data_IF_355426122356
#
_entry.id   IF_355426122356
#
_cell.length_a   1.000
_cell.length_b   1.000
_cell.length_c   1.000
_cell.angle_alpha   90.00
_cell.angle_beta   90.00
_cell.angle_gamma   90.00
#
_symmetry.space_group_name_H-M   'P 1'
#
loop_
_entity.id
_entity.type
_entity.pdbx_description
1 polymer ?
#
# COMPACT_ATOMS: atom_id res chain seq x y z
N UNK A 1 -13.16 -14.68 82.57
CA UNK A 1 -13.18 -14.37 81.34
C UNK A 1 -12.11 -13.89 80.17
N UNK A 2 -12.07 -14.59 79.80
CA UNK A 2 -10.73 -14.41 78.63
C UNK A 2 -11.34 -15.44 77.58
N UNK A 3 -11.78 -15.05 76.10
CA UNK A 3 -12.28 -15.74 75.11
C UNK A 3 -10.89 -16.28 74.10
N UNK A 4 -11.26 -17.35 74.06
CA UNK A 4 -9.96 -18.17 73.09
C UNK A 4 -10.41 -17.98 71.66
N UNK A 5 -9.79 -17.10 70.91
CA UNK A 5 -10.24 -16.56 69.20
C UNK A 5 -9.57 -17.82 68.75
N UNK A 6 -10.57 -18.54 68.22
CA UNK A 6 -10.49 -19.78 67.21
C UNK A 6 -9.98 -19.28 65.83
N UNK A 7 -9.06 -19.37 65.44
CA UNK A 7 -8.25 -18.92 64.23
C UNK A 7 -8.39 -20.04 63.23
N UNK A 8 -9.95 -19.83 62.49
CA UNK A 8 -10.20 -20.88 61.41
C UNK A 8 -9.22 -20.80 60.24
N UNK A 9 -8.46 -21.32 60.41
CA UNK A 9 -7.19 -21.80 59.29
C UNK A 9 -7.98 -22.34 58.16
N UNK A 10 -8.38 -21.51 56.92
CA UNK A 10 -8.92 -21.97 55.67
C UNK A 10 -7.93 -22.55 54.92
N UNK A 11 -8.27 -24.09 54.81
CA UNK A 11 -7.84 -24.99 53.70
C UNK A 11 -8.25 -24.22 52.66
N UNK A 12 -6.97 -23.68 52.16
CA UNK A 12 -6.82 -23.19 50.93
C UNK A 12 -7.01 -24.22 49.74
N UNK A 13 -8.34 -24.45 48.98
CA UNK A 13 -8.93 -25.53 48.11
C UNK A 13 -7.57 -25.47 46.88
N UNK A 14 -6.69 -26.01 46.82
CA UNK A 14 -5.99 -26.58 45.48
C UNK A 14 -6.45 -26.22 44.47
N UNK A 15 -7.67 -26.94 44.18
CA UNK A 15 -8.77 -27.03 42.77
C UNK A 15 -9.01 -26.00 42.68
N UNK A 16 -9.73 -25.02 43.87
CA UNK A 16 -10.50 -23.73 43.28
C UNK A 16 -9.25 -22.72 42.59
N UNK A 17 -7.87 -23.03 42.80
CA UNK A 17 -7.23 -22.42 42.42
C UNK A 17 -6.36 -22.68 41.28
N UNK A 18 -6.91 -23.71 40.87
CA UNK A 18 -6.20 -24.74 39.92
C UNK A 18 -7.35 -24.03 38.43
N UNK A 19 -8.52 -24.57 39.15
CA UNK A 19 -9.73 -23.95 37.89
C UNK A 19 -9.66 -22.09 37.92
N UNK A 20 -9.57 -21.23 39.06
CA UNK A 20 -9.14 -19.94 38.43
C UNK A 20 -7.79 -19.82 37.31
N UNK A 21 -7.13 -20.74 37.44
CA UNK A 21 -5.72 -20.33 36.65
C UNK A 21 -6.15 -20.35 34.86
N UNK A 22 -6.99 -22.00 35.39
CA UNK A 22 -7.76 -22.45 34.48
C UNK A 22 -8.49 -21.51 33.31
N UNK A 23 -9.16 -20.96 33.85
CA UNK A 23 -10.27 -19.99 33.45
C UNK A 23 -9.44 -18.70 32.56
N UNK A 24 -8.24 -18.42 33.29
CA UNK A 24 -7.27 -17.25 32.64
C UNK A 24 -7.01 -17.66 31.51
N UNK A 25 -6.69 -18.97 31.34
CA UNK A 25 -5.70 -19.53 30.21
C UNK A 25 -6.85 -19.32 29.12
N UNK A 26 -8.48 -20.15 29.19
CA UNK A 26 -9.06 -20.08 28.99
C UNK A 26 -9.64 -18.56 28.08
N UNK A 27 -9.72 -17.79 28.95
CA UNK A 27 -9.91 -15.89 28.41
C UNK A 27 -9.24 -15.62 27.53
N UNK A 28 -7.48 -15.92 28.11
CA UNK A 28 -5.90 -15.40 26.83
C UNK A 28 -6.06 -16.06 25.35
N UNK A 29 -6.88 -17.70 25.38
CA UNK A 29 -7.28 -18.15 24.40
C UNK A 29 -8.36 -17.60 23.54
N UNK A 30 -9.07 -16.82 24.10
CA UNK A 30 -10.53 -16.52 23.75
C UNK A 30 -10.00 -14.75 23.11
N UNK A 31 -8.99 -14.35 23.76
CA UNK A 31 -8.66 -12.98 22.72
C UNK A 31 -7.67 -13.37 22.15
N UNK A 32 -6.93 -14.47 21.88
CA UNK A 32 -6.43 -14.87 20.71
C UNK A 32 -6.55 -14.86 19.48
N UNK A 33 -7.85 -15.95 19.87
CA UNK A 33 -8.52 -16.10 18.72
C UNK A 33 -9.77 -15.48 18.35
N UNK A 34 -9.75 -14.00 18.71
CA UNK A 34 -10.64 -13.26 18.18
C UNK A 34 -9.35 -12.54 17.51
N UNK A 35 -8.24 -12.47 18.58
CA UNK A 35 -7.46 -11.16 17.54
C UNK A 35 -6.76 -11.49 16.21
N UNK A 36 -7.09 -13.17 16.00
CA UNK A 36 -6.41 -13.86 14.46
C UNK A 36 -7.25 -13.80 12.99
N UNK A 37 -8.88 -13.64 14.06
CA UNK A 37 -9.87 -13.26 12.76
C UNK A 37 -9.74 -11.44 12.78
N UNK A 38 -9.14 -10.63 13.49
CA UNK A 38 -8.98 -9.45 12.84
C UNK A 38 -8.01 -9.27 12.37
N UNK A 39 -6.58 -9.86 12.48
CA UNK A 39 -5.80 -9.53 11.42
C UNK A 39 -5.95 -10.66 10.39
N UNK A 40 -6.79 -11.25 10.22
CA UNK A 40 -7.37 -11.72 8.82
C UNK A 40 -8.23 -11.19 8.35
N UNK A 41 -8.85 -10.41 8.71
CA UNK A 41 -10.48 -9.47 7.96
C UNK A 41 -9.14 -8.24 7.24
N UNK A 42 -8.43 -8.04 8.06
CA UNK A 42 -7.66 -6.65 7.61
C UNK A 42 -6.46 -7.19 6.79
N UNK A 43 -6.13 -8.77 6.70
CA UNK A 43 -5.08 -8.72 5.53
C UNK A 43 -5.77 -9.03 4.52
N UNK A 44 -7.55 -9.23 4.24
CA UNK A 44 -8.07 -9.01 3.35
C UNK A 44 -8.02 -7.86 2.66
N UNK A 45 -8.82 -6.90 3.48
CA UNK A 45 -8.60 -5.19 3.01
C UNK A 45 -7.72 -4.83 2.37
N UNK A 46 -6.47 -5.11 2.65
CA UNK A 46 -5.06 -4.82 1.87
C UNK A 46 -5.05 -5.42 0.85
N UNK A 47 -5.63 -7.10 0.44
CA UNK A 47 -5.31 -7.92 -0.52
C UNK A 47 -6.45 -7.07 -1.47
N UNK A 48 -7.68 -6.49 -1.70
CA UNK A 48 -8.76 -5.85 -2.22
C UNK A 48 -8.27 -4.59 -2.61
N UNK A 49 -7.56 -3.77 -1.72
CA UNK A 49 -7.16 -1.99 -2.19
C UNK A 49 -5.84 -2.51 -2.43
N UNK A 50 -4.84 -3.45 -2.58
CA UNK A 50 -3.90 -3.30 -3.96
C UNK A 50 -4.45 -4.11 -4.90
N UNK A 51 -5.11 -4.91 -5.23
CA UNK A 51 -6.06 -5.50 -6.25
C UNK A 51 -6.31 -4.35 -7.11
N UNK A 52 -7.63 -3.30 -6.20
CA UNK A 52 -7.98 -2.43 -7.53
C UNK A 52 -7.02 -1.16 -7.82
N UNK A 53 -6.35 -0.71 -7.01
CA UNK A 53 -4.99 -0.53 -7.17
C UNK A 53 -4.18 -0.75 -8.53
N UNK A 54 -3.88 -1.96 -8.05
CA UNK A 54 -3.14 -2.44 -9.97
C UNK A 54 -4.47 -2.66 -10.98
N UNK A 55 -5.45 -2.65 -10.93
CA UNK A 55 -6.26 -2.52 -11.88
C UNK A 55 -5.99 -0.98 -12.39
N UNK A 56 -6.51 0.11 -11.48
CA UNK A 56 -6.83 1.57 -12.09
C UNK A 56 -5.07 1.36 -12.68
N UNK A 57 -4.18 1.16 -12.34
CA UNK A 57 -2.73 1.68 -12.91
C UNK A 57 -2.35 1.02 -13.96
N UNK A 58 -3.27 -0.44 -14.27
CA UNK A 58 -3.02 -1.21 -15.69
C UNK A 58 -3.72 -0.89 -16.70
N UNK A 59 -5.29 -0.04 -16.46
CA UNK A 59 -5.98 0.67 -17.43
C UNK A 59 -5.64 1.74 -17.49
N UNK A 60 -5.01 2.75 -16.58
CA UNK A 60 -4.66 4.19 -17.21
C UNK A 60 -3.31 3.89 -18.01
N UNK A 61 -2.45 2.87 -17.85
CA UNK A 61 -0.90 2.71 -19.20
C UNK A 61 -2.07 1.82 -20.14
N UNK A 62 -3.02 1.39 -20.11
CA UNK A 62 -3.25 0.65 -21.58
C UNK A 62 -4.43 2.11 -22.06
N UNK A 63 -4.71 2.92 -21.62
CA UNK A 63 -5.38 4.03 -22.17
C UNK A 63 -4.39 4.79 -22.68
N UNK A 64 -3.12 4.86 -22.17
CA UNK A 64 -2.30 5.63 -22.26
C UNK A 64 -1.35 5.44 -23.84
N UNK A 65 -0.87 3.98 -23.74
CA UNK A 65 -0.36 3.05 -24.86
C UNK A 65 -1.37 3.25 -26.25
N UNK A 66 -3.02 3.05 -25.57
CA UNK A 66 -3.78 3.06 -26.77
C UNK A 66 -3.93 4.58 -27.43
N UNK A 67 -3.57 5.56 -26.59
CA UNK A 67 -3.30 7.12 -26.96
C UNK A 67 -2.57 7.39 -28.25
N UNK A 68 -1.26 6.30 -27.11
CA UNK A 68 0.07 6.78 -27.82
C UNK A 68 0.50 5.98 -28.99
N UNK A 69 -0.29 4.63 -29.63
CA UNK A 69 -0.52 4.02 -30.72
C UNK A 69 -1.19 4.74 -31.52
N UNK A 70 -2.64 5.50 -31.01
CA UNK A 70 -3.69 6.06 -32.37
C UNK A 70 -2.66 7.37 -33.18
N UNK A 71 -1.64 8.09 -31.77
CA UNK A 71 -0.83 9.04 -32.17
C UNK A 71 -0.02 8.43 -33.11
N UNK A 72 1.12 7.60 -32.77
CA UNK A 72 1.59 6.66 -33.47
C UNK A 72 1.32 6.42 -35.47
N UNK A 73 0.02 5.80 -35.45
CA UNK A 73 -1.02 5.28 -36.71
C UNK A 73 -1.00 6.62 -37.27
N UNK A 74 -1.13 8.00 -36.66
CA UNK A 74 -1.35 9.83 -37.31
C UNK A 74 -0.20 9.70 -38.06
N UNK A 75 0.07 9.88 -39.42
CA UNK A 75 1.27 10.43 -40.36
C UNK A 75 1.89 11.93 -40.16
N UNK A 76 0.74 13.20 -39.52
CA UNK A 76 1.20 14.35 -39.57
C UNK A 76 2.02 14.25 -38.07
N UNK A 77 1.26 13.23 -36.56
CA UNK A 77 1.80 13.28 -35.64
C UNK A 77 3.13 12.50 -35.74
N UNK A 78 3.62 11.67 -36.51
CA UNK A 78 5.39 10.94 -36.69
C UNK A 78 5.91 11.70 -37.20
N UNK A 79 5.49 12.49 -38.54
CA UNK A 79 6.44 13.69 -39.15
C UNK A 79 6.78 14.42 -38.22
N UNK A 80 5.90 15.36 -36.95
CA UNK A 80 5.99 16.21 -36.15
C UNK A 80 6.71 15.66 -34.99
N UNK A 81 6.26 14.36 -34.42
CA UNK A 81 7.76 13.46 -33.41
C UNK A 81 8.83 13.57 -33.97
N UNK A 82 9.29 13.33 -35.12
CA UNK A 82 10.62 13.26 -36.22
C UNK A 82 11.35 14.34 -36.13
N UNK A 83 10.27 15.19 -36.84
CA UNK A 83 11.16 17.03 -36.50
C UNK A 83 11.32 17.24 -35.11
N UNK A 84 10.58 16.79 -34.26
CA UNK A 84 10.76 17.57 -32.82
C UNK A 84 12.03 16.80 -31.91
N UNK A 85 11.89 15.43 -32.24
CA UNK A 85 13.20 14.47 -31.48
C UNK A 85 14.52 14.72 -32.27
N UNK A 86 13.72 14.31 -33.80
CA UNK A 86 15.45 13.61 -34.41
C UNK A 86 15.73 15.32 -35.53
N UNK A 87 14.96 16.06 -35.53
CA UNK A 87 15.67 17.44 -35.80
C UNK A 87 14.97 17.25 -37.72
N UNK A 88 14.63 16.76 -38.03
CA UNK A 88 14.72 16.19 -39.64
C UNK A 88 13.91 17.40 -39.90
N UNK A 89 14.17 17.42 -41.52
CA UNK A 89 13.69 18.83 -41.83
C UNK A 89 12.83 18.54 -43.40
N UNK A 90 12.81 19.47 -44.24
CA UNK A 90 11.96 18.92 -45.56
C UNK A 90 13.23 19.31 -46.49
N UNK A 91 13.19 19.33 -48.07
CA UNK A 91 14.06 19.75 -48.69
C UNK A 91 13.32 21.56 -49.10
N UNK A 92 14.12 22.08 -48.47
CA UNK A 92 14.10 23.73 -48.28
C UNK A 92 13.72 24.28 -47.07
N UNK A 93 13.73 23.61 -46.09
CA UNK A 93 13.62 23.64 -44.40
C UNK A 93 14.69 23.73 -44.06
N UNK A 94 15.58 24.99 -42.84
CA UNK A 94 16.72 25.03 -42.10
C UNK A 94 16.71 24.67 -40.68
N UNK A 95 17.00 23.77 -39.68
CA UNK A 95 16.69 23.48 -38.87
C UNK A 95 18.29 24.67 -37.78
N UNK A 96 17.30 25.14 -36.90
CA UNK A 96 18.63 25.65 -35.86
C UNK A 96 18.23 25.51 -34.61
N UNK A 97 19.33 24.99 -33.86
CA UNK A 97 19.55 24.54 -32.81
C UNK A 97 20.20 26.40 -32.07
N UNK A 98 18.75 26.67 -30.54
CA UNK A 98 19.49 27.52 -30.27
C UNK A 98 20.34 27.04 -28.73
N UNK A 99 21.24 27.92 -28.30
CA UNK A 99 21.43 27.67 -26.87
C UNK A 99 20.78 27.96 -25.74
N UNK A 100 20.68 26.82 -25.51
CA UNK A 100 20.20 26.99 -23.91
C UNK A 100 20.57 28.44 -23.29
N UNK A 101 19.34 29.55 -23.41
CA UNK A 101 20.09 30.43 -22.57
C UNK A 101 20.11 29.86 -20.88
N UNK A 102 21.53 29.62 -20.91
CA UNK A 102 22.41 30.13 -19.79
C UNK A 102 21.88 31.78 -18.76
N UNK A 103 21.04 31.63 -18.25
CA UNK A 103 20.75 32.96 -17.62
C UNK A 103 22.25 33.13 -16.35
N UNK A 104 23.33 33.40 -16.89
CA UNK A 104 24.43 33.23 -16.58
C UNK A 104 25.51 34.65 -17.19
N UNK A 105 25.17 35.07 -18.29
CA UNK A 105 26.21 35.77 -18.96
C UNK A 105 25.31 37.47 -19.06
N UNK A 106 25.87 37.84 -17.50
CA UNK A 106 25.86 39.00 -16.99
C UNK A 106 27.33 39.45 -17.07
N UNK A 107 27.54 40.08 -17.58
CA UNK A 107 29.06 40.94 -17.39
C UNK A 107 28.84 42.43 -18.69
#
# INVERSE_FOLDING_TARGET
MANEKRTVKKKRNKIKTFLSLAAIFIACFLIYAASSDLVMTMKLKDEITSSEEMISSLENQKNDLSKEKENLENPEYVKRFARGKYMVSKPGEQVFKLPAKNDKDDD
#
